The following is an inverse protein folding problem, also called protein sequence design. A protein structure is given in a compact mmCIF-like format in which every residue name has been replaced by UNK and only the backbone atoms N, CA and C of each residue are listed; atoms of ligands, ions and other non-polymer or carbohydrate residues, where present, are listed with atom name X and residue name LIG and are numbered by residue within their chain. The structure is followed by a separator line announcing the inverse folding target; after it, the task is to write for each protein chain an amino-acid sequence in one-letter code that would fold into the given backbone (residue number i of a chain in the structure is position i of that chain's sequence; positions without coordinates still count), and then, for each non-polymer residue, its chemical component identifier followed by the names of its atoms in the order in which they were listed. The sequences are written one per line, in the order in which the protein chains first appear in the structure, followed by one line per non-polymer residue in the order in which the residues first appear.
data_IF_159381479580
#
_entry.id   IF_159381479580
#
_cell.length_a   1.000
_cell.length_b   1.000
_cell.length_c   1.000
_cell.angle_alpha   90.00
_cell.angle_beta   90.00
_cell.angle_gamma   90.00
#
_symmetry.space_group_name_H-M   'P 1'
#
loop_
_entity.id
_entity.type
_entity.pdbx_description
1 polymer ?
#
# COMPACT_ATOMS: atom_id res chain seq x y z
N UNK A 1 -9.88 51.06 70.49
CA UNK A 1 -8.81 51.66 70.22
C UNK A 1 -7.77 50.75 69.23
N UNK A 2 -7.69 50.78 68.08
CA UNK A 2 -8.14 51.73 67.13
C UNK A 2 -8.01 51.34 65.77
N UNK A 3 -9.16 52.53 65.20
CA UNK A 3 -9.32 52.31 63.57
C UNK A 3 -8.62 53.32 63.52
N UNK A 4 -8.21 53.07 61.98
CA UNK A 4 -7.53 53.95 60.69
C UNK A 4 -6.25 53.28 60.04
N UNK A 5 -6.70 53.63 58.47
CA UNK A 5 -7.68 53.93 57.57
C UNK A 5 -7.47 53.91 56.21
N UNK A 6 -8.14 53.16 55.74
CA UNK A 6 -8.85 53.03 54.30
C UNK A 6 -7.48 53.92 53.24
N UNK A 7 -7.02 53.05 51.84
CA UNK A 7 -7.67 53.58 50.32
C UNK A 7 -7.44 52.87 49.49
N UNK A 8 -8.26 52.62 48.70
CA UNK A 8 -8.57 51.97 47.32
C UNK A 8 -7.26 51.12 46.35
N UNK A 9 -7.91 50.23 45.96
CA UNK A 9 -8.58 50.10 44.81
C UNK A 9 -9.53 49.15 44.49
N UNK A 10 -10.60 49.45 44.09
CA UNK A 10 -11.36 48.69 43.39
C UNK A 10 -11.69 48.97 42.01
N UNK A 11 -10.92 48.46 41.46
CA UNK A 11 -11.08 48.38 39.77
C UNK A 11 -10.10 46.41 39.45
N UNK A 12 -10.74 45.78 38.56
CA UNK A 12 -10.43 44.47 37.55
C UNK A 12 -10.57 43.79 39.02
N UNK A 13 -11.76 43.08 38.92
CA UNK A 13 -12.40 41.41 39.11
C UNK A 13 -13.41 41.01 38.01
N UNK A 14 -13.17 41.49 36.44
CA UNK A 14 -13.91 40.73 35.66
C UNK A 14 -12.42 40.62 34.27
N UNK A 15 -11.61 38.99 34.89
CA UNK A 15 -10.94 38.68 34.08
C UNK A 15 -10.04 37.65 34.50
N UNK A 16 -10.83 36.76 34.52
CA UNK A 16 -10.15 35.19 35.38
C UNK A 16 -11.11 34.16 35.37
N UNK A 17 -12.02 33.73 34.20
CA UNK A 17 -12.68 32.75 33.70
C UNK A 17 -12.27 32.17 31.83
N UNK A 18 -10.89 32.06 31.98
CA UNK A 18 -10.25 32.03 30.92
C UNK A 18 -8.88 30.75 30.88
N UNK A 19 -8.82 29.63 31.77
CA UNK A 19 -8.07 29.03 32.19
C UNK A 19 -8.76 27.58 32.55
N UNK A 20 -9.32 26.91 31.86
CA UNK A 20 -9.96 25.59 32.03
C UNK A 20 -8.53 24.85 30.67
N UNK A 21 -7.67 24.62 31.00
CA UNK A 21 -7.03 23.56 30.46
C UNK A 21 -7.11 22.92 29.40
N UNK A 22 -6.73 23.51 28.18
CA UNK A 22 -6.61 23.28 26.89
C UNK A 22 -5.76 21.63 26.62
N UNK A 23 -6.01 20.30 27.67
CA UNK A 23 -4.98 19.58 27.44
C UNK A 23 -5.15 18.80 25.70
N UNK A 24 -4.17 19.41 25.28
CA UNK A 24 -3.79 19.47 23.11
C UNK A 24 -4.36 17.68 23.13
N UNK A 25 -5.18 17.93 21.87
CA UNK A 25 -5.74 16.59 21.82
C UNK A 25 -5.25 15.35 21.12
N UNK A 26 -3.86 16.05 21.06
CA UNK A 26 -2.62 15.01 20.67
C UNK A 26 -2.12 14.30 22.04
N UNK A 27 -1.98 14.84 23.38
CA UNK A 27 -2.34 14.01 24.71
C UNK A 27 -3.00 13.49 25.12
N UNK A 28 -4.47 13.86 25.14
CA UNK A 28 -5.50 12.68 25.45
C UNK A 28 -5.24 11.50 24.42
N UNK A 29 -5.15 11.77 23.14
CA UNK A 29 -4.61 10.76 21.89
C UNK A 29 -3.82 9.62 22.26
N UNK A 30 -2.15 10.49 22.87
CA UNK A 30 -1.40 9.75 23.20
C UNK A 30 -1.54 8.74 24.70
N UNK A 31 -2.42 9.54 25.92
CA UNK A 31 -3.12 9.18 26.75
C UNK A 31 -3.69 7.48 26.71
N UNK A 32 -4.78 7.65 26.21
CA UNK A 32 -5.29 6.83 25.62
C UNK A 32 -5.12 5.70 25.17
N UNK A 33 -3.88 5.94 23.90
CA UNK A 33 -2.79 5.15 23.38
C UNK A 33 -2.10 4.35 23.70
N UNK A 34 -2.18 4.61 24.92
CA UNK A 34 -0.69 3.92 26.02
C UNK A 34 -1.50 3.24 27.17
N UNK A 35 -2.69 3.48 27.56
CA UNK A 35 -3.49 2.97 27.99
C UNK A 35 -4.38 1.86 27.89
N UNK A 36 -4.71 1.56 26.66
CA UNK A 36 -5.90 0.82 25.82
C UNK A 36 -4.90 0.43 24.87
N UNK A 37 -5.45 -0.87 24.10
CA UNK A 37 -4.95 -1.30 22.54
C UNK A 37 -5.64 -0.99 21.80
N UNK A 38 -5.90 1.08 21.25
CA UNK A 38 -6.83 1.48 20.37
C UNK A 38 -5.49 2.28 19.86
N UNK A 39 -5.70 2.65 18.46
CA UNK A 39 -5.04 4.01 17.97
C UNK A 39 -5.42 4.90 17.61
N UNK A 40 -5.90 5.90 18.52
CA UNK A 40 -6.34 7.33 17.93
C UNK A 40 -5.58 8.43 17.66
N UNK A 41 -5.90 8.61 16.34
CA UNK A 41 -5.33 10.09 15.82
C UNK A 41 -5.64 10.90 16.67
N UNK A 42 -5.27 12.46 16.22
CA UNK A 42 -5.09 13.71 17.20
C UNK A 42 -6.73 14.53 16.29
N UNK A 43 -6.73 14.18 14.91
CA UNK A 43 -8.10 13.61 14.06
C UNK A 43 -9.26 13.36 14.58
N UNK A 44 -9.01 12.05 14.86
CA UNK A 44 -10.26 11.20 15.96
C UNK A 44 -10.55 11.81 17.09
N UNK A 45 -9.49 12.37 17.67
CA UNK A 45 -10.36 12.97 19.12
C UNK A 45 -10.82 14.21 19.10
N UNK A 46 -11.13 14.94 17.89
CA UNK A 46 -11.27 16.10 17.95
C UNK A 46 -12.88 15.74 16.75
N UNK A 47 -12.67 14.84 16.09
CA UNK A 47 -13.88 14.64 15.44
C UNK A 47 -15.32 14.56 16.85
N UNK A 48 -14.57 13.47 17.62
CA UNK A 48 -15.28 12.44 18.84
C UNK A 48 -15.10 12.62 19.59
N UNK A 49 -15.15 14.13 20.57
CA UNK A 49 -15.05 14.01 21.17
C UNK A 49 -16.08 13.52 22.81
N UNK A 50 -17.22 12.94 22.88
CA UNK A 50 -17.81 12.06 23.08
C UNK A 50 -17.03 10.75 23.50
N UNK A 51 -16.70 10.16 22.27
CA UNK A 51 -15.84 8.54 22.15
C UNK A 51 -14.32 8.80 23.49
N UNK A 52 -13.85 10.01 22.78
CA UNK A 52 -12.37 10.10 23.96
C UNK A 52 -13.00 10.10 25.49
N UNK A 53 -14.48 10.94 26.12
CA UNK A 53 -14.62 10.72 27.58
C UNK A 53 -14.73 9.30 27.31
N UNK A 54 -15.56 8.48 26.65
CA UNK A 54 -15.89 6.70 26.87
C UNK A 54 -14.59 6.25 27.31
N UNK A 55 -13.34 6.65 26.11
CA UNK A 55 -12.94 5.32 26.02
C UNK A 55 -11.54 6.23 27.66
N UNK A 56 -11.80 7.61 28.18
CA UNK A 56 -11.23 8.27 29.43
C UNK A 56 -11.81 7.18 30.68
N UNK A 57 -13.02 7.31 30.32
CA UNK A 57 -14.25 6.36 31.45
C UNK A 57 -13.76 4.63 31.12
N UNK A 58 -13.37 4.11 30.38
CA UNK A 58 -13.13 2.75 30.19
C UNK A 58 -11.44 2.34 30.74
N UNK A 59 -10.90 3.03 30.34
CA UNK A 59 -9.31 3.65 30.82
C UNK A 59 -9.18 3.69 32.64
N UNK A 60 -10.41 3.76 33.07
CA UNK A 60 -10.56 3.22 34.88
C UNK A 60 -10.93 2.34 35.44
N UNK A 61 -11.25 1.41 34.54
CA UNK A 61 -12.13 0.21 34.48
C UNK A 61 -11.33 -0.67 34.03
N UNK A 62 -10.54 -0.42 33.12
CA UNK A 62 -9.14 -1.55 32.21
C UNK A 62 -7.80 -1.28 32.68
N UNK A 63 -7.17 -2.22 32.46
CA UNK A 63 -5.70 -2.77 32.34
C UNK A 63 -5.14 -2.50 31.01
N UNK A 64 -3.70 -2.32 31.15
CA UNK A 64 -3.43 -2.59 29.75
C UNK A 64 -3.81 -3.71 29.00
N UNK A 65 -4.31 -4.74 29.44
CA UNK A 65 -4.46 -5.94 28.65
C UNK A 65 -5.99 -6.04 28.74
N UNK A 66 -6.64 -5.06 28.53
CA UNK A 66 -8.05 -4.96 28.37
C UNK A 66 -8.87 -5.45 29.38
N UNK A 67 -8.34 -6.12 30.28
CA UNK A 67 -8.84 -6.95 31.99
C UNK A 67 -10.09 -5.92 32.47
N UNK A 68 -10.53 -6.14 33.31
CA UNK A 68 -11.36 -5.42 34.18
C UNK A 68 -10.47 -5.45 35.12
N UNK A 69 -10.17 -4.16 36.17
CA UNK A 69 -9.32 -4.28 37.11
C UNK A 69 -9.53 -5.13 38.22
N UNK A 70 -11.10 -5.17 38.74
CA UNK A 70 -11.45 -6.04 39.81
C UNK A 70 -10.81 -7.66 39.34
N UNK A 71 -11.00 -8.04 37.99
CA UNK A 71 -10.97 -9.69 37.51
C UNK A 71 -9.39 -9.81 37.72
N UNK A 72 -8.55 -8.53 37.31
CA UNK A 72 -7.00 -8.35 37.65
C UNK A 72 -6.56 -8.55 38.71
N UNK A 73 -7.24 -8.23 39.68
CA UNK A 73 -7.12 -8.56 41.32
C UNK A 73 -7.37 -9.38 41.63
N UNK A 74 -8.44 -9.83 41.23
CA UNK A 74 -8.75 -11.47 41.71
C UNK A 74 -7.83 -12.62 41.04
N UNK A 75 -7.55 -12.31 39.81
CA UNK A 75 -6.72 -13.19 39.39
C UNK A 75 -5.11 -12.91 39.74
N UNK A 76 -4.69 -12.04 40.16
CA UNK A 76 -3.34 -12.12 41.12
C UNK A 76 -3.60 -12.47 42.11
N UNK A 77 -4.51 -12.12 43.23
CA UNK A 77 -4.21 -13.20 44.43
C UNK A 77 -4.99 -14.94 44.14
N UNK A 78 -5.79 -14.84 43.39
CA UNK A 78 -5.82 -16.74 43.18
C UNK A 78 -4.68 -17.16 42.47
N UNK A 79 -3.34 -16.38 41.74
CA UNK A 79 -2.27 -17.17 41.45
C UNK A 79 -1.83 -16.43 42.85
N UNK A 80 -1.62 -15.93 43.40
CA UNK A 80 -0.73 -15.97 44.99
C UNK A 80 -1.10 -17.12 45.64
N UNK A 81 -2.37 -17.59 45.61
CA UNK A 81 -2.88 -18.32 46.90
C UNK A 81 -2.60 -19.62 46.00
N UNK A 82 -2.86 -20.03 44.69
CA UNK A 82 -2.14 -21.57 44.12
C UNK A 82 -0.79 -22.07 44.16
N UNK A 83 0.12 -20.47 43.84
CA UNK A 83 1.74 -20.46 43.83
C UNK A 83 1.65 -20.81 45.72
N UNK A 84 1.02 -20.57 46.62
CA UNK A 84 1.39 -21.30 48.30
C UNK A 84 0.96 -22.38 47.94
N UNK A 85 -0.28 -22.27 47.50
CA UNK A 85 -0.58 -24.24 47.57
C UNK A 85 0.46 -25.26 46.41
N UNK A 86 0.91 -24.49 45.60
CA UNK A 86 1.70 -25.28 44.91
C UNK A 86 2.74 -25.99 45.37
N UNK A 87 3.60 -24.49 46.40
CA UNK A 87 4.96 -24.60 47.12
C UNK A 87 4.51 -25.45 47.95
N UNK A 88 3.34 -25.63 49.15
CA UNK A 88 3.42 -26.80 50.00
C UNK A 88 2.97 -28.10 49.36
N UNK A 89 2.21 -28.18 48.28
CA UNK A 89 2.39 -29.68 47.59
C UNK A 89 3.45 -29.98 47.16
N UNK A 90 4.49 -29.05 46.66
CA UNK A 90 6.04 -29.61 46.30
C UNK A 90 6.83 -30.16 47.74
N UNK A 91 6.15 -28.90 48.69
CA UNK A 91 7.70 -29.60 49.89
C UNK A 91 6.91 -30.78 50.20
N UNK A 92 5.86 -31.34 50.52
CA UNK A 92 5.07 -32.39 50.86
C UNK A 92 5.95 -33.97 49.57
N UNK A 93 5.46 -33.54 48.31
CA UNK A 93 6.32 -34.17 47.47
C UNK A 93 7.21 -34.83 47.61
N UNK A 94 8.07 -33.58 47.90
CA UNK A 94 9.63 -33.86 47.94
C UNK A 94 10.02 -34.54 49.26
N UNK A 95 9.60 -34.58 50.41
CA UNK A 95 9.49 -34.91 51.71
C UNK A 95 9.50 -36.96 51.03
N UNK A 96 7.66 -36.62 50.50
CA UNK A 96 7.66 -38.08 50.37
C UNK A 96 8.98 -38.89 49.57
N UNK A 97 8.60 -38.41 48.37
CA UNK A 97 9.78 -39.05 47.13
C UNK A 97 11.24 -39.31 48.10
N UNK A 98 11.89 -38.48 48.93
CA UNK A 98 12.97 -38.92 49.38
C UNK A 98 12.72 -40.08 50.40
N UNK A 99 11.55 -39.95 51.55
CA UNK A 99 10.92 -41.08 52.34
C UNK A 99 11.15 -42.43 51.89
N UNK A 100 10.49 -42.57 50.52
CA UNK A 100 10.33 -43.61 49.70
C UNK A 100 11.85 -43.77 49.05
N UNK A 101 12.46 -43.07 48.51
CA UNK A 101 13.72 -43.58 47.94
C UNK A 101 14.71 -44.02 48.99
N UNK A 102 14.70 -43.78 50.28
CA UNK A 102 15.50 -44.30 51.38
C UNK A 102 14.81 -45.62 52.38
N UNK A 103 13.52 -45.88 51.82
CA UNK A 103 12.68 -47.28 51.99
C UNK A 103 13.22 -48.37 50.79
N UNK A 104 13.33 -47.76 49.96
CA UNK A 104 13.99 -48.54 48.50
C UNK A 104 15.24 -48.95 48.64
N UNK A 105 16.26 -47.68 49.26
CA UNK A 105 17.55 -48.17 49.15
C UNK A 105 17.69 -49.21 50.71
N UNK A 106 17.29 -48.86 51.57
CA UNK A 106 17.37 -49.60 52.33
C UNK A 106 16.90 -51.11 52.48
N UNK A 107 15.65 -51.11 51.84
CA UNK A 107 15.28 -53.17 51.20
C UNK A 107 16.16 -53.47 49.90
N UNK A 108 16.81 -52.33 49.56
CA UNK A 108 18.05 -53.39 48.58
C UNK A 108 19.36 -53.61 50.14
N UNK A 109 19.73 -52.67 50.41
CA UNK A 109 20.48 -52.59 51.72
C UNK A 109 20.61 -53.79 52.57
N UNK A 110 19.40 -54.09 52.68
CA UNK A 110 18.69 -55.47 53.66
C UNK A 110 19.22 -56.83 52.83
N UNK A 111 18.79 -56.69 51.92
CA UNK A 111 19.36 -58.33 50.90
C UNK A 111 21.02 -58.47 50.87
N UNK A 112 21.88 -56.91 51.25
CA UNK A 112 23.56 -57.37 51.14
C UNK A 112 24.00 -57.38 52.52
N UNK A 113 23.67 -57.00 53.46
CA UNK A 113 24.06 -56.36 54.22
C UNK A 113 23.07 -56.74 55.54
N UNK A 114 23.18 -57.18 56.74
CA UNK A 114 22.29 -57.48 57.82
C UNK A 114 22.49 -56.72 59.00
N UNK A 115 21.64 -55.90 58.25
CA UNK A 115 21.31 -53.85 59.71
C UNK A 115 20.92 -54.80 61.23
N UNK A 116 21.81 -53.44 62.23
CA UNK A 116 21.71 -54.03 63.33
C UNK A 116 20.08 -54.08 63.44
N UNK A 117 19.01 -54.73 64.29
CA UNK A 117 18.10 -55.62 65.10
C UNK A 117 17.34 -54.17 65.43
N UNK A 118 18.15 -53.11 65.67
CA UNK A 118 17.23 -51.99 66.10
C UNK A 118 16.77 -51.04 65.06
N UNK A 119 18.17 -50.90 64.23
CA UNK A 119 17.60 -50.01 63.07
C UNK A 119 16.51 -50.66 61.79
N UNK A 120 16.43 -51.74 61.89
CA UNK A 120 15.45 -52.85 61.00
C UNK A 120 14.14 -52.85 61.84
N UNK A 121 13.89 -52.36 63.05
CA UNK A 121 12.48 -52.42 63.58
C UNK A 121 12.41 -50.91 63.42
N UNK A 122 13.15 -49.80 63.56
CA UNK A 122 13.03 -48.34 63.02
C UNK A 122 12.17 -48.22 61.57
N UNK A 123 12.89 -48.93 60.29
CA UNK A 123 12.37 -48.82 59.11
C UNK A 123 11.59 -49.66 58.78
N UNK A 124 11.28 -50.68 59.28
CA UNK A 124 9.88 -51.61 59.04
C UNK A 124 8.61 -50.82 59.91
N UNK A 125 8.40 -49.79 60.56
CA UNK A 125 7.90 -49.15 61.25
C UNK A 125 8.01 -47.77 60.67
N UNK A 126 8.47 -47.27 60.13
CA UNK A 126 8.64 -46.08 59.49
C UNK A 126 7.39 -46.61 57.72
N UNK A 127 7.77 -47.74 57.73
CA UNK A 127 6.94 -48.50 56.21
C UNK A 127 5.92 -48.37 56.78
N UNK A 128 4.96 -49.47 57.91
CA UNK A 128 4.18 -49.16 58.41
C UNK A 128 3.74 -47.95 58.64
N UNK A 129 4.06 -47.18 59.09
CA UNK A 129 3.47 -45.23 59.11
C UNK A 129 3.41 -44.59 57.91
N UNK A 130 4.16 -44.73 57.11
CA UNK A 130 3.99 -44.68 55.78
C UNK A 130 2.22 -44.98 54.69
N UNK A 131 2.71 -46.38 54.86
CA UNK A 131 1.18 -47.11 54.48
C UNK A 131 -0.28 -46.78 55.23
N UNK A 132 0.26 -46.58 56.31
CA UNK A 132 -1.12 -46.06 57.05
C UNK A 132 -1.74 -44.48 56.66
N UNK A 133 -0.41 -43.99 56.51
CA UNK A 133 -0.94 -42.59 55.89
C UNK A 133 -1.10 -42.32 54.32
N UNK A 134 -0.52 -42.87 53.32
CA UNK A 134 -0.80 -43.34 52.13
C UNK A 134 -2.50 -43.92 51.95
N UNK A 135 -2.66 -45.16 52.91
CA UNK A 135 -3.97 -45.76 53.33
C UNK A 135 -5.30 -44.38 53.50
N UNK A 136 -4.66 -43.43 54.51
CA UNK A 136 -5.29 -42.06 54.82
C UNK A 136 -5.76 -40.88 53.47
N UNK A 137 -4.86 -40.96 52.89
CA UNK A 137 -5.23 -39.95 51.99
C UNK A 137 -5.94 -40.67 50.59
N UNK A 138 -5.60 -41.95 50.44
CA UNK A 138 -6.89 -42.49 49.69
C UNK A 138 -8.34 -42.54 50.65
N UNK A 139 -8.01 -42.64 51.50
CA UNK A 139 -9.72 -42.54 52.40
C UNK A 139 -10.39 -41.12 52.08
N UNK A 140 -9.69 -39.84 52.12
CA UNK A 140 -9.72 -38.80 51.73
C UNK A 140 -10.32 -38.47 50.21
N UNK A 141 -10.25 -39.33 49.08
CA UNK A 141 -10.56 -39.01 48.32
C UNK A 141 -12.08 -38.71 48.04
N UNK A 142 -12.85 -38.21 47.83
CA UNK A 142 -14.30 -37.47 47.37
C UNK A 142 -14.06 -37.22 46.08
N UNK A 143 -14.71 -38.07 45.02
CA UNK A 143 -14.86 -37.32 43.51
C UNK A 143 -16.16 -36.69 43.17
N UNK A 144 -16.71 -36.52 44.15
CA UNK A 144 -18.38 -35.29 44.45
C UNK A 144 -18.03 -34.35 45.77
N UNK A 145 -17.69 -33.52 45.33
CA UNK A 145 -17.65 -32.55 46.79
C UNK A 145 -18.76 -32.19 47.66
N UNK A 146 -19.08 -33.76 48.64
CA UNK A 146 -20.13 -33.57 49.37
C UNK A 146 -19.92 -33.77 50.88
N UNK A 147 -19.64 -33.05 52.12
CA UNK A 147 -19.91 -33.47 53.44
C UNK A 147 -20.23 -34.57 53.77
N UNK A 148 -19.94 -35.75 53.35
CA UNK A 148 -20.65 -37.18 53.90
C UNK A 148 -19.44 -37.99 54.09
N UNK A 149 -18.88 -38.13 55.57
CA UNK A 149 -18.16 -39.00 56.31
C UNK A 149 -18.22 -40.70 55.84
N UNK A 150 -18.46 -40.97 54.41
CA UNK A 150 -18.29 -42.67 54.21
C UNK A 150 -17.16 -42.88 53.21
N UNK A 151 -16.28 -42.98 53.99
CA UNK A 151 -14.89 -43.59 53.37
C UNK A 151 -15.48 -45.05 52.94
N UNK A 152 -14.81 -45.05 51.81
CA UNK A 152 -14.32 -46.30 50.56
C UNK A 152 -14.51 -47.91 51.72
N UNK A 153 -15.35 -48.42 51.91
CA UNK A 153 -15.87 -49.63 52.75
C UNK A 153 -16.11 -49.48 54.19
N UNK A 154 -16.45 -47.48 55.04
CA UNK A 154 -16.91 -47.73 56.01
C UNK A 154 -15.60 -47.58 57.14
N UNK A 155 -14.68 -47.88 56.91
CA UNK A 155 -13.24 -47.09 57.44
C UNK A 155 -12.84 -46.20 57.98
N UNK A 156 -13.02 -45.57 59.24
CA UNK A 156 -12.59 -44.72 59.56
C UNK A 156 -11.30 -44.15 59.81
N UNK A 157 -10.54 -42.97 59.96
CA UNK A 157 -9.05 -42.72 59.91
C UNK A 157 -9.05 -43.02 61.60
N UNK A 158 -9.83 -43.08 62.72
CA UNK A 158 -9.78 -43.63 64.03
C UNK A 158 -9.44 -44.63 63.67
N UNK A 159 -9.66 -45.75 62.89
CA UNK A 159 -9.49 -47.07 63.53
C UNK A 159 -7.70 -47.67 62.71
N UNK A 160 -6.93 -46.64 61.85
CA UNK A 160 -5.93 -46.92 61.30
C UNK A 160 -5.04 -46.17 62.45
N UNK A 161 -5.15 -45.28 62.90
CA UNK A 161 -3.98 -44.35 64.14
C UNK A 161 -4.36 -45.44 65.24
N UNK A 162 -5.02 -46.87 65.54
CA UNK A 162 -4.96 -47.04 67.34
C UNK A 162 -3.45 -47.46 67.30
N UNK A 163 -2.50 -47.82 66.91
CA UNK A 163 -0.82 -48.42 67.33
C UNK A 163 -0.04 -46.99 67.84
N UNK A 164 -0.68 -45.42 68.49
CA UNK A 164 0.13 -44.56 68.45
C UNK A 164 1.04 -44.75 69.89
N UNK A 165 0.70 -45.66 70.95
CA UNK A 165 1.65 -45.67 72.15
C UNK A 165 3.24 -46.59 72.15
N UNK A 166 3.32 -47.13 70.61
CA UNK A 166 4.65 -47.13 70.67
C UNK A 166 5.74 -46.60 69.77
N UNK A 167 5.03 -45.34 69.40
CA UNK A 167 5.05 -44.58 68.59
C UNK A 167 6.38 -43.45 69.06
N UNK A 168 6.31 -43.05 70.58
CA UNK A 168 6.98 -41.80 71.32
C UNK A 168 8.29 -42.31 71.30
N UNK A 169 8.59 -43.75 71.39
CA UNK A 169 10.20 -43.81 71.85
C UNK A 169 10.82 -43.85 70.30
N UNK A 170 9.67 -44.49 69.50
CA UNK A 170 10.31 -44.79 67.94
C UNK A 170 10.56 -43.43 67.11
N UNK A 171 9.65 -42.37 67.62
CA UNK A 171 9.87 -40.71 67.10
C UNK A 171 11.27 -40.26 67.89
N UNK A 172 11.45 -40.42 69.08
CA UNK A 172 12.52 -40.00 69.43
C UNK A 172 13.94 -40.35 68.37
N UNK A 173 14.04 -41.66 67.95
CA UNK A 173 15.05 -42.48 67.01
C UNK A 173 14.70 -41.90 65.46
N UNK A 174 13.39 -41.56 65.31
CA UNK A 174 13.36 -41.12 63.97
C UNK A 174 13.99 -39.79 64.13
N UNK A 175 13.77 -38.88 65.42
CA UNK A 175 14.46 -37.65 64.97
C UNK A 175 16.28 -37.37 65.37
N UNK A 176 16.19 -38.96 65.56
CA UNK A 176 18.05 -38.34 65.62
C UNK A 176 18.54 -39.14 64.84
N UNK A 177 17.87 -39.89 63.82
CA UNK A 177 18.46 -41.30 62.95
C UNK A 177 18.01 -40.87 61.48
N UNK A 178 16.66 -40.64 61.49
CA UNK A 178 16.30 -40.08 59.52
C UNK A 178 16.29 -39.27 59.12
N UNK A 179 16.18 -38.72 60.31
CA UNK A 179 15.68 -37.10 60.08
C UNK A 179 17.64 -36.28 59.61
N UNK A 180 18.24 -36.27 60.58
CA UNK A 180 19.55 -36.16 59.82
C UNK A 180 19.95 -36.81 58.23
N UNK A 181 19.74 -37.90 58.51
CA UNK A 181 20.01 -38.67 57.08
C UNK A 181 18.83 -38.44 55.76
N UNK A 182 18.16 -37.91 56.13
CA UNK A 182 17.18 -37.19 54.97
C UNK A 182 17.75 -36.19 54.80
N UNK A 183 18.24 -34.78 55.46
CA UNK A 183 18.78 -33.66 55.12
C UNK A 183 20.07 -33.83 54.93
N UNK A 184 20.91 -34.74 54.46
CA UNK A 184 22.02 -35.00 54.14
C UNK A 184 21.75 -35.39 52.78
N UNK A 185 20.99 -36.05 52.61
CA UNK A 185 20.43 -36.92 50.94
C UNK A 185 19.70 -35.06 50.50
N UNK A 186 18.92 -34.85 51.08
CA UNK A 186 18.50 -33.39 50.71
C UNK A 186 19.63 -32.21 50.95
N UNK A 187 19.90 -32.03 50.83
CA UNK A 187 21.67 -31.51 50.70
C UNK A 187 21.83 -31.69 49.66
N UNK A 188 23.21 -32.75 49.51
CA UNK A 188 23.34 -33.55 48.35
C UNK A 188 22.51 -33.27 47.17
N UNK A 189 21.25 -33.34 47.00
CA UNK A 189 20.66 -33.26 45.69
C UNK A 189 20.38 -31.65 45.88
N UNK A 190 20.46 -31.05 46.37
CA UNK A 190 20.69 -29.48 46.33
C UNK A 190 21.58 -28.92 45.72
N UNK A 191 22.92 -29.29 45.82
CA UNK A 191 24.42 -29.30 45.23
C UNK A 191 24.39 -29.67 44.39
N UNK A 192 23.59 -31.10 43.91
CA UNK A 192 23.66 -31.46 42.45
C UNK A 192 23.02 -30.08 41.38
N UNK A 193 21.83 -29.74 42.14
CA UNK A 193 21.09 -28.92 41.17
C UNK A 193 21.85 -27.74 41.56
N UNK A 194 22.38 -26.80 42.05
CA UNK A 194 23.30 -26.21 41.79
C UNK A 194 24.58 -26.43 41.10
N UNK A 195 25.14 -27.17 41.15
CA UNK A 195 26.24 -27.46 40.18
C UNK A 195 25.64 -27.88 38.56
N UNK A 196 24.37 -27.99 38.56
CA UNK A 196 23.42 -28.02 37.14
C UNK A 196 23.71 -26.78 36.56
N UNK A 197 23.35 -25.49 37.42
CA UNK A 197 23.01 -24.46 37.03
C UNK A 197 24.64 -23.56 36.77
N UNK A 198 25.37 -23.75 37.51
CA UNK A 198 26.75 -23.15 37.39
C UNK A 198 27.55 -24.51 37.84
N UNK A 199 28.16 -25.28 36.58
CA UNK A 199 29.46 -25.76 36.90
C UNK A 199 30.24 -25.34 37.37
N UNK A 200 30.70 -26.22 38.42
CA UNK A 200 31.84 -25.34 39.27
C UNK A 200 33.57 -25.64 38.44
N UNK A 201 34.20 -24.63 38.43
CA UNK A 201 35.19 -24.94 37.59
C UNK A 201 36.14 -25.51 38.19
N UNK A 202 36.20 -25.61 39.55
CA UNK A 202 37.07 -26.18 40.34
C UNK A 202 36.72 -26.54 41.69
N UNK A 203 37.02 -27.82 42.42
CA UNK A 203 36.31 -28.15 43.90
C UNK A 203 36.30 -26.84 44.79
N UNK A 204 34.79 -26.27 44.66
CA UNK A 204 34.74 -25.44 45.92
C UNK A 204 34.32 -26.49 47.36
N UNK A 205 34.62 -25.85 48.50
CA UNK A 205 33.96 -26.39 49.83
C UNK A 205 32.73 -27.14 49.67
N UNK A 206 32.03 -27.98 50.28
CA UNK A 206 30.96 -28.21 50.12
C UNK A 206 29.95 -27.50 51.21
N UNK A 207 30.42 -26.45 52.18
CA UNK A 207 29.53 -25.47 52.69
C UNK A 207 29.89 -24.42 51.93
N UNK A 208 30.20 -24.23 50.86
CA UNK A 208 30.15 -23.08 49.88
C UNK A 208 29.12 -23.40 48.58
N UNK A 209 29.29 -24.89 48.14
CA UNK A 209 28.24 -25.45 47.32
C UNK A 209 26.85 -25.04 47.93
N UNK A 210 27.21 -26.01 49.10
CA UNK A 210 25.27 -25.27 50.13
C UNK A 210 24.64 -23.93 49.92
N UNK A 211 25.83 -23.53 50.64
CA UNK A 211 25.59 -21.55 50.50
C UNK A 211 25.10 -21.29 49.29
N UNK A 212 26.12 -21.56 48.09
CA UNK A 212 25.47 -21.35 46.92
C UNK A 212 23.92 -21.76 46.48
N UNK A 213 23.58 -23.25 46.66
CA UNK A 213 22.41 -23.86 46.32
C UNK A 213 21.47 -22.73 47.23
N UNK A 214 21.58 -22.09 48.40
CA UNK A 214 20.61 -21.33 49.31
C UNK A 214 20.82 -20.50 48.59
N UNK A 215 20.95 -19.92 47.81
CA UNK A 215 21.34 -18.62 47.10
C UNK A 215 20.94 -18.53 45.36
N UNK A 216 20.53 -20.01 45.23
CA UNK A 216 19.99 -20.52 43.51
C UNK A 216 18.48 -19.63 43.87
N UNK A 217 17.15 -19.96 44.10
CA UNK A 217 16.28 -19.52 44.48
C UNK A 217 16.26 -17.70 43.90
N UNK A 218 17.00 -17.36 44.76
CA UNK A 218 17.04 -16.22 44.90
C UNK A 218 17.62 -15.46 43.17
N UNK A 219 18.67 -15.92 42.82
CA UNK A 219 19.30 -15.30 41.80
C UNK A 219 18.23 -15.72 40.51
N UNK A 220 17.55 -17.11 40.87
CA UNK A 220 16.43 -17.35 39.36
C UNK A 220 15.69 -16.59 39.65
N UNK A 221 15.47 -16.11 40.42
CA UNK A 221 13.87 -14.63 40.61
C UNK A 221 14.43 -13.59 40.11
N UNK A 222 15.60 -13.38 40.25
CA UNK A 222 16.59 -12.03 39.45
C UNK A 222 16.53 -12.00 37.95
N UNK A 223 16.69 -13.40 37.72
CA UNK A 223 16.95 -13.72 36.08
C UNK A 223 15.43 -13.80 35.74
N UNK A 224 14.55 -13.92 36.05
CA UNK A 224 13.07 -14.47 35.40
C UNK A 224 12.70 -12.66 35.50
N UNK A 225 12.96 -11.75 36.90
CA UNK A 225 12.40 -10.65 36.57
C UNK A 225 13.22 -9.73 35.66
N UNK A 226 14.66 -9.83 35.10
CA UNK A 226 14.88 -9.14 34.08
C UNK A 226 14.55 -9.67 32.90
N UNK A 227 14.07 -10.75 32.94
CA UNK A 227 13.24 -11.42 31.62
C UNK A 227 12.65 -11.00 31.72
N UNK A 228 11.75 -10.77 32.36
CA UNK A 228 10.52 -10.27 32.40
C UNK A 228 10.14 -8.86 32.14
N UNK A 229 11.31 -7.93 32.51
CA UNK A 229 11.47 -6.72 31.92
C UNK A 229 12.09 -6.41 30.69
N UNK A 230 12.99 -7.57 30.13
CA UNK A 230 13.59 -7.09 28.64
C UNK A 230 12.03 -7.50 27.78
N UNK A 231 10.89 -8.52 27.84
CA UNK A 231 9.52 -8.84 27.65
C UNK A 231 9.08 -7.92 27.24
N UNK A 232 8.95 -6.56 28.08
CA UNK A 232 8.14 -5.56 28.70
C UNK A 232 9.13 -4.47 27.60
N UNK A 233 10.07 -4.44 28.04
CA UNK A 233 10.77 -3.21 26.88
C UNK A 233 10.62 -3.68 25.53
N UNK A 234 10.62 -5.11 24.91
CA UNK A 234 10.67 -5.72 23.47
C UNK A 234 9.22 -5.36 23.02
N UNK A 235 8.64 -5.83 24.07
CA UNK A 235 6.79 -5.08 23.76
C UNK A 235 6.28 -3.61 23.69
N UNK A 236 7.33 -2.59 24.50
CA UNK A 236 7.24 -1.33 24.09
C UNK A 236 7.89 -1.15 22.57
N UNK A 237 8.75 -1.50 22.61
CA UNK A 237 9.71 -1.52 21.66
C UNK A 237 8.74 -1.62 19.84
N UNK A 238 7.91 -3.25 20.02
CA UNK A 238 7.29 -3.58 18.87
C UNK A 238 6.09 -2.67 18.73
N UNK A 239 5.71 -2.19 19.73
CA UNK A 239 4.18 -1.49 19.26
C UNK A 239 4.50 -0.04 19.25
N UNK A 240 5.85 1.08 19.57
CA UNK A 240 6.95 1.88 19.63
C UNK A 240 6.93 1.88 17.35
N UNK A 241 7.08 0.94 17.24
CA UNK A 241 7.54 0.72 15.85
C UNK A 241 6.60 0.58 14.45
N UNK A 242 5.50 -0.35 15.54
CA UNK A 242 4.04 -0.67 14.75
C UNK A 242 2.84 0.73 14.44
N UNK A 243 3.53 1.24 15.39
CA UNK A 243 2.76 3.39 15.15
C UNK A 243 3.47 3.95 14.30
N UNK A 244 5.08 3.58 14.40
CA UNK A 244 5.80 4.30 12.95
C UNK A 244 5.25 3.95 12.11
N UNK A 245 5.46 2.44 11.70
CA UNK A 245 4.77 1.84 10.40
C UNK A 245 3.33 2.50 9.88
N UNK A 246 2.26 2.62 10.82
CA UNK A 246 1.23 3.21 10.69
C UNK A 246 0.84 4.62 10.05
N UNK A 247 1.57 5.27 10.52
CA UNK A 247 2.01 6.61 10.48
C UNK A 247 2.91 6.67 9.40
N UNK A 248 3.60 6.10 8.76
CA UNK A 248 4.43 5.59 7.19
C UNK A 248 3.38 5.30 6.26
N UNK A 249 2.53 4.83 6.52
CA UNK A 249 1.26 3.83 5.62
C UNK A 249 0.44 4.62 5.51
N UNK A 250 -0.44 5.64 6.50
CA UNK A 250 -0.92 6.69 6.53
C UNK A 250 -0.99 7.56 5.46
N UNK A 251 0.36 8.37 5.39
CA UNK A 251 1.43 9.30 4.60
C UNK A 251 0.93 8.57 3.35
N UNK A 252 1.63 7.71 2.89
CA UNK A 252 1.31 6.88 1.76
C UNK A 252 0.40 6.86 1.03
N UNK A 253 -0.32 6.72 2.09
CA UNK A 253 -2.02 6.30 1.26
C UNK A 253 -2.30 7.37 1.03
N UNK A 254 -2.16 9.05 1.89
CA UNK A 254 -2.84 10.13 1.60
C UNK A 254 -2.13 10.56 0.04
N UNK A 255 -0.93 10.77 0.06
CA UNK A 255 0.16 10.58 -1.08
C UNK A 255 -0.53 10.02 -2.70
N UNK A 256 -1.10 8.94 -2.16
CA UNK A 256 -1.72 8.00 -3.37
C UNK A 256 -2.80 8.25 -3.71
N UNK A 257 -4.09 8.82 -2.28
CA UNK A 257 -5.18 10.00 -3.16
C UNK A 257 -5.02 11.24 -3.73
N UNK A 258 -3.95 11.63 -3.39
CA UNK A 258 -3.52 12.64 -4.01
C UNK A 258 -3.20 12.42 -5.39
N UNK A 259 -2.42 11.55 -5.77
CA UNK A 259 -2.02 11.64 -7.20
C UNK A 259 -3.20 11.05 -7.86
N UNK A 260 -3.81 9.87 -7.07
CA UNK A 260 -5.39 9.66 -8.44
C UNK A 260 -6.13 10.30 -7.96
N UNK A 261 -6.55 11.78 -7.29
CA UNK A 261 -7.21 13.09 -7.57
C UNK A 261 -6.17 13.94 -8.66
N UNK A 262 -4.78 13.99 -8.59
CA UNK A 262 -4.41 14.56 -9.95
C UNK A 262 -4.32 14.07 -11.17
N UNK A 263 -3.85 12.56 -11.00
CA UNK A 263 -4.46 12.12 -12.47
C UNK A 263 -5.92 11.87 -12.89
N UNK A 264 -7.15 11.79 -12.43
CA UNK A 264 -8.14 11.79 -12.54
C UNK A 264 -9.12 13.28 -12.77
N UNK A 265 -8.46 14.39 -12.20
CA UNK A 265 -9.11 15.55 -12.32
C UNK A 265 -8.23 16.40 -13.17
N UNK A 266 -7.19 16.47 -13.20
CA UNK A 266 -6.30 17.39 -13.48
C UNK A 266 -5.94 16.82 -15.30
N UNK A 267 -5.08 15.23 -15.30
CA UNK A 267 -4.76 14.66 -16.56
C UNK A 267 -5.50 14.20 -17.44
N UNK A 268 -6.72 13.98 -16.80
CA UNK A 268 -7.81 13.04 -17.60
C UNK A 268 -8.72 14.06 -17.79
N UNK A 269 -9.51 14.73 -16.69
CA UNK A 269 -11.11 15.35 -17.13
C UNK A 269 -10.38 16.99 -17.83
N UNK A 270 -9.39 17.51 -16.81
CA UNK A 270 -9.39 18.93 -17.51
C UNK A 270 -8.50 19.21 -18.69
N UNK A 271 -7.55 18.38 -18.64
CA UNK A 271 -6.58 18.08 -20.01
C UNK A 271 -7.82 18.28 -21.09
N UNK A 272 -8.44 17.12 -20.96
CA UNK A 272 -9.34 16.76 -22.40
C UNK A 272 -10.54 17.66 -22.64
N UNK A 273 -11.28 18.52 -21.33
CA UNK A 273 -12.18 20.05 -21.42
C UNK A 273 -11.08 20.65 -22.63
N UNK A 274 -9.57 21.47 -21.80
CA UNK A 274 -9.07 22.46 -22.54
C UNK A 274 -8.76 21.94 -24.02
N UNK A 275 -8.57 20.13 -24.60
CA UNK A 275 -7.75 20.29 -25.74
C UNK A 275 -9.69 20.41 -26.30
N UNK A 276 -10.38 19.99 -26.24
CA UNK A 276 -11.92 20.18 -26.68
C UNK A 276 -12.46 21.28 -26.96
N UNK A 277 -11.81 22.22 -26.10
CA UNK A 277 -12.36 23.59 -26.23
C UNK A 277 -11.67 24.58 -27.34
N UNK A 278 -10.22 24.09 -27.21
CA UNK A 278 -9.25 24.53 -28.30
C UNK A 278 -9.09 24.18 -29.78
N UNK A 279 -9.88 23.05 -29.81
CA UNK A 279 -9.78 22.31 -31.25
C UNK A 279 -11.11 22.87 -31.72
N UNK A 280 -12.27 23.32 -30.72
CA UNK A 280 -13.22 24.12 -31.19
C UNK A 280 -13.10 25.42 -31.73
N UNK A 281 -12.44 26.06 -30.73
CA UNK A 281 -11.80 26.88 -31.64
C UNK A 281 -10.84 27.21 -32.56
N UNK A 282 -10.31 26.09 -33.02
CA UNK A 282 -9.34 26.19 -34.05
C UNK A 282 -10.28 26.15 -35.01
N UNK A 283 -11.30 24.84 -34.87
CA UNK A 283 -12.09 24.67 -36.07
C UNK A 283 -12.94 25.81 -36.47
N UNK A 284 -13.72 26.58 -35.40
CA UNK A 284 -14.03 27.85 -35.61
C UNK A 284 -13.10 28.93 -36.80
N UNK A 285 -12.13 29.19 -36.12
CA UNK A 285 -10.90 29.81 -36.80
C UNK A 285 -10.55 29.77 -37.84
N UNK A 286 -10.67 28.07 -38.51
CA UNK A 286 -10.22 27.60 -39.79
C UNK A 286 -11.48 28.28 -40.38
N UNK A 287 -13.19 27.55 -39.95
CA UNK A 287 -14.23 28.15 -40.73
C UNK A 287 -14.17 29.71 -41.30
N UNK A 288 -13.81 30.81 -40.09
CA UNK A 288 -14.04 32.21 -40.21
C UNK A 288 -12.67 32.48 -41.52
N UNK A 289 -11.38 32.08 -41.64
CA UNK A 289 -10.47 31.91 -42.58
C UNK A 289 -11.58 31.16 -44.25
N UNK A 290 -12.13 30.62 -43.85
CA UNK A 290 -12.55 29.68 -45.52
C UNK A 290 -13.68 30.79 -46.12
N UNK A 291 -14.60 31.35 -44.76
CA UNK A 291 -15.22 32.60 -45.18
C UNK A 291 -14.91 33.75 -45.37
N UNK A 292 -13.49 34.00 -45.12
CA UNK A 292 -12.72 35.27 -45.75
C UNK A 292 -12.33 34.92 -46.99
N UNK A 293 -11.88 33.86 -47.44
CA UNK A 293 -10.74 33.52 -48.80
C UNK A 293 -12.31 33.57 -49.53
N UNK A 294 -13.30 32.99 -49.20
CA UNK A 294 -14.75 33.19 -50.23
C UNK A 294 -15.47 34.50 -50.35
N UNK A 295 -15.17 35.58 -49.63
CA UNK A 295 -15.65 36.68 -49.58
C UNK A 295 -14.32 37.47 -50.64
N UNK A 296 -12.78 37.40 -50.29
CA UNK A 296 -12.56 37.91 -51.11
C UNK A 296 -12.29 37.46 -52.33
N UNK A 297 -12.61 35.66 -52.92
CA UNK A 297 -12.80 35.03 -54.33
C UNK A 297 -14.14 36.22 -55.12
N UNK A 298 -15.15 36.12 -54.06
CA UNK A 298 -16.73 37.40 -54.74
C UNK A 298 -15.96 38.38 -54.64
N UNK A 299 -15.48 39.18 -54.24
CA UNK A 299 -14.91 40.61 -54.44
C UNK A 299 -13.74 40.83 -55.42
N UNK A 300 -13.15 39.45 -56.11
CA UNK A 300 -12.01 39.94 -56.77
C UNK A 300 -13.14 39.13 -58.19
N UNK A 301 -14.58 38.73 -58.25
CA UNK A 301 -15.11 38.08 -59.24
C UNK A 301 -16.46 39.51 -59.82
N UNK A 302 -16.69 40.41 -58.73
CA UNK A 302 -17.18 41.45 -58.85
C UNK A 302 -16.20 42.43 -59.24
N UNK A 303 -14.84 42.84 -59.06
CA UNK A 303 -14.36 43.56 -60.13
C UNK A 303 -13.78 42.92 -61.15
N UNK A 304 -13.20 42.03 -61.39
CA UNK A 304 -13.27 41.54 -62.87
C UNK A 304 -14.36 41.92 -63.68
N UNK A 305 -15.82 41.48 -63.21
CA UNK A 305 -16.67 41.09 -63.92
C UNK A 305 -17.69 42.60 -63.75
N UNK A 306 -17.34 43.93 -64.28
CA UNK A 306 -17.83 44.99 -63.88
C UNK A 306 -19.10 45.21 -64.68
N UNK A 307 -20.40 45.91 -64.83
CA UNK A 307 -21.65 45.13 -65.66
C UNK A 307 -20.92 46.13 -66.78
N UNK A 308 -20.16 47.65 -66.81
CA UNK A 308 -19.47 47.54 -68.13
C UNK A 308 -18.36 46.86 -68.83
N UNK A 309 -17.93 46.26 -68.06
CA UNK A 309 -16.84 45.04 -68.97
C UNK A 309 -17.74 44.18 -69.29
N UNK A 310 -18.62 43.69 -68.21
CA UNK A 310 -19.69 42.71 -69.46
C UNK A 310 -20.77 43.06 -70.51
N UNK A 311 -20.71 44.03 -70.19
CA UNK A 311 -21.78 45.08 -71.42
C UNK A 311 -20.71 44.81 -72.32
N UNK A 312 -19.44 45.53 -72.32
CA UNK A 312 -18.70 45.73 -73.67
C UNK A 312 -17.85 43.72 -74.22
N UNK A 313 -18.17 43.04 -72.95
CA UNK A 313 -17.46 41.49 -73.74
C UNK A 313 -18.87 41.39 -74.11
N UNK A 314 -19.99 41.59 -73.66
CA UNK A 314 -21.55 41.11 -74.69
C UNK A 314 -21.47 41.73 -75.99
N UNK A 315 -21.35 42.69 -76.01
CA UNK A 315 -21.11 43.40 -77.59
C UNK A 315 -20.07 42.99 -78.46
N UNK A 316 -18.81 42.33 -77.74
CA UNK A 316 -17.79 42.09 -78.39
C UNK A 316 -18.20 40.82 -78.87
N UNK A 317 -18.70 40.03 -77.86
CA UNK A 317 -19.56 37.99 -78.48
C UNK A 317 -20.10 38.73 -79.48
N UNK A 318 -20.92 39.73 -79.49
CA UNK A 318 -22.32 39.32 -80.84
C UNK A 318 -21.67 39.94 -82.14
N UNK A 319 -20.35 40.79 -82.09
CA UNK A 319 -20.25 41.43 -83.48
C UNK A 319 -19.25 39.79 -83.88
N UNK A 320 -18.65 39.10 -82.79
CA UNK A 320 -17.94 37.94 -83.17
C UNK A 320 -18.33 37.11 -83.74
N UNK A 321 -19.76 37.14 -83.09
CA UNK A 321 -20.52 35.96 -83.88
C UNK A 321 -21.10 36.62 -85.20
N UNK A 322 -21.71 37.83 -85.44
CA UNK A 322 -21.96 38.45 -86.41
C UNK A 322 -20.91 37.82 -87.75
N UNK A 323 -19.90 38.20 -87.25
CA UNK A 323 -18.54 38.43 -88.20
C UNK A 323 -17.93 37.05 -88.78
N UNK A 324 -18.31 35.73 -87.75
CA UNK A 324 -18.20 34.38 -88.28
C UNK A 324 -19.33 33.97 -88.88
N UNK A 325 -20.58 34.54 -88.37
CA UNK A 325 -21.60 33.67 -89.31
C UNK A 325 -21.74 34.54 -91.22
N UNK A 326 -20.93 35.57 -90.96
CA UNK A 326 -20.79 36.22 -92.04
C UNK A 326 -19.72 35.42 -93.21
N UNK A 327 -18.38 35.60 -92.38
CA UNK A 327 -17.27 34.70 -93.17
C UNK A 327 -17.50 33.03 -92.96
N UNK A 328 -18.97 32.61 -92.66
CA UNK A 328 -19.07 31.28 -92.85
C UNK A 328 -19.73 31.45 -94.13
N UNK A 329 -20.81 32.33 -94.14
CA UNK A 329 -21.61 32.48 -94.84
C UNK A 329 -20.84 32.65 -96.30
N UNK A 330 -19.91 33.40 -96.48
CA UNK A 330 -18.56 33.93 -97.90
C UNK A 330 -18.14 32.63 -97.99
N UNK A 331 -17.58 31.98 -97.21
CA UNK A 331 -16.76 30.28 -97.49
C UNK A 331 -17.49 29.73 -98.05
N UNK A 332 -19.32 29.24 -97.40
CA UNK A 332 -20.20 28.62 -98.28
C UNK A 332 -19.90 29.12 -99.57
N UNK A 333 -20.64 30.75 -99.84
CA UNK A 333 -20.65 31.03 -101.04
C UNK A 333 -19.83 30.79 -101.98
N UNK A 334 -18.63 30.77 -101.22
CA UNK A 334 -16.59 30.62 -102.03
C UNK A 334 -16.91 28.82 -102.50
N UNK A 335 -17.27 28.69 -101.60
CA UNK A 335 -17.05 26.54 -101.78
C UNK A 335 -18.25 26.34 -103.17
N UNK A 336 -19.20 27.06 -102.84
CA UNK A 336 -20.24 26.89 -104.38
C UNK A 336 -19.89 27.03 -105.31
N UNK A 337 -19.13 28.52 -105.34
CA UNK A 337 -18.67 28.98 -106.44
C UNK A 337 -17.64 28.20 -107.32
N UNK A 338 -17.10 27.28 -105.87
CA UNK A 338 -15.85 26.88 -106.58
C UNK A 338 -16.18 25.27 -107.23
N UNK A 339 -17.10 24.76 -106.70
CA UNK A 339 -17.93 23.64 -107.16
C UNK A 339 -18.70 23.71 -107.90
N UNK A 340 -19.23 24.99 -108.42
CA UNK A 340 -19.53 25.15 -110.00
C UNK A 340 -18.63 25.24 -110.85
N UNK A 341 -17.30 25.53 -110.44
CA UNK A 341 -16.21 25.76 -111.33
C UNK A 341 -15.98 24.37 -111.61
N UNK A 342 -15.82 23.54 -110.66
CA UNK A 342 -15.45 22.23 -110.50
C UNK A 342 -16.53 21.15 -111.50
N UNK A 343 -17.70 21.56 -111.31
CA UNK A 343 -18.80 21.67 -112.57
C UNK A 343 -18.72 21.60 -113.89
N UNK A 344 -17.51 22.44 -114.24
CA UNK A 344 -17.31 22.76 -115.30
C UNK A 344 -16.41 21.93 -116.65
N UNK A 345 -16.22 20.82 -115.63
CA UNK A 345 -15.58 19.87 -115.98
C UNK A 345 -13.97 20.06 -116.68
N UNK A 346 -13.64 18.85 -117.08
CA UNK A 346 -12.38 18.35 -117.39
C UNK A 346 -11.36 19.25 -118.43
N UNK A 347 -12.76 19.31 -119.14
CA UNK A 347 -12.05 20.70 -120.41
C UNK A 347 -11.79 22.14 -119.97
N UNK A 348 -11.93 22.26 -118.94
CA UNK A 348 -12.08 23.45 -118.59
C UNK A 348 -10.42 23.66 -118.38
N UNK A 349 -9.47 22.92 -117.55
CA UNK A 349 -8.22 23.21 -117.16
C UNK A 349 -7.36 22.59 -118.78
N UNK A 350 -7.83 21.69 -119.45
CA UNK A 350 -7.33 21.93 -121.16
C UNK A 350 -7.32 23.06 -121.43
N UNK A 351 -8.49 23.76 -121.63
CA UNK A 351 -8.69 25.23 -122.17
C UNK A 351 -8.28 26.47 -121.57
N UNK A 352 -7.71 25.87 -119.87
CA UNK A 352 -6.72 27.25 -119.51
C UNK A 352 -5.32 26.86 -119.68
N UNK A 353 -4.89 25.51 -119.76
CA UNK A 353 -3.86 25.11 -120.17
C UNK A 353 -3.23 25.86 -122.10
N UNK A 354 -4.23 25.60 -122.58
CA UNK A 354 -4.35 26.39 -124.27
C UNK A 354 -4.40 27.42 -124.35
N UNK A 355 -5.46 28.15 -123.13
CA UNK A 355 -5.01 29.88 -123.36
C UNK A 355 -4.03 30.02 -122.59
N UNK A 356 -3.58 29.78 -121.50
CA UNK A 356 -2.19 30.25 -121.21
C UNK A 356 -0.80 29.81 -121.88
N UNK A 357 -0.79 28.50 -123.13
CA UNK A 357 -0.07 28.75 -123.65
C UNK A 357 -0.04 29.61 -125.04
N UNK A 358 -1.31 29.62 -125.19
CA UNK A 358 -1.47 30.36 -126.07
C UNK A 358 -1.09 32.28 -125.97
N UNK A 359 -1.77 32.32 -124.68
CA UNK A 359 -0.46 33.81 -123.99
C UNK A 359 0.32 33.66 -124.23
N UNK A 360 1.11 32.87 -123.64
CA UNK A 360 3.03 32.53 -124.03
C UNK A 360 3.30 32.70 -124.67
N UNK A 361 2.37 31.83 -125.89
CA UNK A 361 2.72 32.36 -127.96
C UNK A 361 2.85 33.72 -128.15
N UNK A 362 1.57 34.53 -127.87
CA UNK A 362 1.41 35.30 -127.96
C UNK A 362 2.41 36.31 -127.35
N UNK A 363 2.86 36.07 -126.46
CA UNK A 363 3.50 37.06 -125.63
C UNK A 363 5.12 36.83 -126.23
N UNK A 364 5.07 35.78 -126.72
CA UNK A 364 6.77 35.35 -127.12
C UNK A 364 6.36 35.70 -129.03
N UNK A 365 5.50 36.01 -129.48
CA UNK A 365 5.60 36.17 -130.90
C UNK A 365 5.44 38.05 -130.85
N UNK A 366 4.71 38.21 -129.94
CA UNK A 366 4.80 39.99 -129.61
C UNK A 366 6.20 40.26 -129.04
N UNK A 367 7.17 39.48 -128.46
CA UNK A 367 8.71 39.85 -127.66
C UNK A 367 9.46 39.29 -129.41
N UNK A 368 9.31 38.34 -130.01
CA UNK A 368 10.09 38.36 -131.22
C UNK A 368 9.34 39.39 -132.70
N UNK A 369 8.16 39.77 -132.46
CA UNK A 369 8.55 40.85 -133.44
C UNK A 369 8.49 42.14 -133.43
N UNK A 370 8.71 42.71 -131.73
CA UNK A 370 9.63 43.32 -131.42
C UNK A 370 11.21 43.39 -131.60
N UNK A 371 11.89 42.08 -131.53
CA UNK A 371 13.19 42.16 -131.61
C UNK A 371 13.39 42.23 -133.19
N UNK A 372 12.59 41.49 -134.05
CA UNK A 372 12.75 41.57 -135.21
C UNK A 372 12.30 43.05 -136.25
N UNK A 373 11.54 43.81 -135.26
CA UNK A 373 11.37 44.70 -135.52
C UNK A 373 12.74 46.08 -135.13
N UNK A 374 13.34 45.92 -134.15
CA UNK A 374 14.83 46.23 -133.87
C UNK A 374 15.85 45.67 -134.72
N UNK A 375 16.10 44.41 -135.78
CA UNK A 375 17.36 43.80 -136.20
C UNK A 375 17.06 44.38 -137.51
N UNK A 376 15.51 44.55 -137.93
CA UNK A 376 15.36 45.52 -139.35
C UNK A 376 15.44 46.97 -138.69
N UNK A 377 15.48 47.65 -138.19
CA UNK A 377 16.17 48.96 -138.02
C UNK A 377 17.83 49.16 -137.88
N UNK A 378 18.47 48.27 -137.44
CA UNK A 378 19.87 47.91 -137.04
C UNK A 378 20.31 47.66 -138.76
N UNK A 379 20.07 46.89 -139.69
CA UNK A 379 20.74 46.09 -140.76
C UNK A 379 20.19 47.64 -142.12
N UNK A 380 19.39 48.07 -141.54
CA UNK A 380 19.49 49.69 -142.51
C UNK A 380 20.23 50.57 -142.25
N UNK A 381 20.94 50.81 -140.83
CA UNK A 381 21.76 51.70 -140.17
C UNK A 381 23.16 51.35 -140.81
N UNK A 382 23.32 50.03 -141.30
CA UNK A 382 24.63 49.37 -141.12
C UNK A 382 25.12 49.78 -143.00
N UNK A 383 24.09 49.78 -143.64
CA UNK A 383 24.46 49.95 -145.10
C UNK A 383 24.56 51.49 -145.73
N UNK A 384 24.42 52.23 -144.57
CA UNK A 384 24.55 53.75 -145.16
C UNK A 384 25.42 54.32 -143.99
N UNK A 385 26.32 53.80 -143.60
CA UNK A 385 27.63 53.44 -142.96
C UNK A 385 28.95 53.15 -143.73
N UNK A 386 29.18 53.00 -144.61
CA UNK A 386 30.60 52.51 -145.14
C UNK A 386 30.27 52.69 -146.38
N UNK A 387 30.56 53.35 -147.21
CA UNK A 387 32.28 53.52 -147.67
C UNK A 387 32.80 52.31 -148.39
#
# INVERSE_FOLDING_TARGET
MNISSVKRDCTFMYARNGQRSMISAQETADKLNNSLPVHLTASNVQQNPEFAKLLMFLTRHLTDSGMSVAVHKDMIQAGDILREQKLKYLQFLTLYSELKELLIEYDMRKQEVHPSSTMSQLYEALKVSLSQAEALDYLDFHPEGGEQSATLLGLKAEHLLTGAHQKKSIHQSFQQNVIPELESRLRSKCETVASFHKPAKQADNEQLSFAKATQLPAFLENEKQLLDQEIKQLHYNRTLRDKQFRQLYEVLMQSLQTLERLITEHRLQSQAKHDRVTAEWLTAKCDAMCLKVRVLQNQMIRDTYSPEATEALKRIKTFLKDAEEESSAELHRLTQTLLAYESVGMGFDSLVEQYTALMAEIDNKKWALSELRQTQDNELDDLWNQR
#
